data_IF_243618498741
#
_entry.id   IF_243618498741
#
_cell.length_a   1.000
_cell.length_b   1.000
_cell.length_c   1.000
_cell.angle_alpha   90.00
_cell.angle_beta   90.00
_cell.angle_gamma   90.00
#
_symmetry.space_group_name_H-M   'P 1'
#
loop_
_entity.id
_entity.type
_entity.pdbx_description
1 polymer ?
#
# COMPACT_ATOMS: atom_id res chain seq x y z
N UNK A 1 -4.44 -8.06 1.91
CA UNK A 1 -6.21 -7.98 1.92
C UNK A 1 -6.81 -9.59 2.60
N UNK A 2 -7.02 -9.64 3.49
CA UNK A 2 -7.50 -11.01 4.13
C UNK A 2 -8.80 -10.78 3.85
N UNK A 3 -9.81 -11.89 2.38
CA UNK A 3 -10.80 -12.29 2.32
C UNK A 3 -11.41 -13.19 3.61
N UNK A 4 -12.80 -12.96 3.47
CA UNK A 4 -13.53 -13.94 4.24
C UNK A 4 -12.55 -15.39 4.95
N UNK A 5 -13.06 -15.70 6.47
CA UNK A 5 -12.11 -17.14 6.99
C UNK A 5 -13.35 -18.02 6.69
N UNK A 6 -13.05 -18.73 5.16
CA UNK A 6 -13.94 -19.56 5.60
C UNK A 6 -12.54 -21.34 6.40
N UNK A 7 -12.67 -21.69 7.14
CA UNK A 7 -12.13 -22.97 7.83
C UNK A 7 -12.26 -24.19 6.71
N UNK A 8 -11.18 -25.11 6.11
CA UNK A 8 -11.21 -26.07 5.54
C UNK A 8 -9.91 -26.27 4.42
N UNK A 9 -9.51 -27.54 4.82
CA UNK A 9 -8.43 -28.19 3.43
C UNK A 9 -8.02 -27.54 2.38
N UNK A 10 -6.26 -28.01 2.86
CA UNK A 10 -5.72 -27.36 1.94
C UNK A 10 -5.69 -27.45 0.74
N UNK A 11 -5.72 -26.18 0.02
CA UNK A 11 -5.49 -26.30 -1.30
C UNK A 11 -4.74 -24.52 -1.04
N UNK A 12 -3.39 -24.59 -1.77
CA UNK A 12 -2.62 -23.36 -1.30
C UNK A 12 -3.00 -22.34 -2.62
N UNK A 13 -4.85 -21.35 -2.53
CA UNK A 13 -4.61 -20.57 -2.99
C UNK A 13 -4.06 -19.18 -2.70
N UNK A 14 -2.78 -19.07 -4.25
CA UNK A 14 -2.43 -18.03 -4.26
C UNK A 14 -1.30 -16.55 -3.62
N UNK A 15 -0.78 -17.00 -2.71
CA UNK A 15 -0.35 -16.25 -1.27
C UNK A 15 0.13 -14.94 -2.39
N UNK A 16 -0.73 -14.05 -2.36
CA UNK A 16 -0.09 -12.41 -2.13
C UNK A 16 1.07 -12.13 -1.35
N UNK A 17 1.70 -11.30 -1.31
CA UNK A 17 2.51 -11.21 -0.03
C UNK A 17 2.04 -9.51 0.23
N UNK A 18 1.34 -9.53 1.56
CA UNK A 18 0.44 -8.26 1.82
C UNK A 18 1.86 -7.29 2.58
N UNK A 19 2.84 -7.69 3.14
CA UNK A 19 4.20 -7.26 3.52
C UNK A 19 5.26 -7.07 2.57
N UNK A 20 6.37 -6.06 1.98
CA UNK A 20 7.82 -6.18 1.69
C UNK A 20 8.73 -7.08 2.73
N UNK A 21 9.75 -7.89 1.87
CA UNK A 21 10.84 -8.19 2.12
C UNK A 21 11.66 -8.53 1.40
N UNK A 22 12.70 -8.49 1.43
CA UNK A 22 14.06 -8.46 0.49
C UNK A 22 13.90 -9.56 -0.45
N UNK A 23 13.24 -10.53 -0.41
CA UNK A 23 12.80 -12.01 -1.87
C UNK A 23 11.52 -11.29 -2.24
N UNK A 24 10.92 -10.27 -2.56
CA UNK A 24 9.67 -10.04 -2.69
C UNK A 24 9.54 -9.98 -4.39
N UNK A 25 10.94 -9.51 -5.18
CA UNK A 25 11.38 -9.14 -5.82
C UNK A 25 11.55 -9.80 -6.60
N UNK A 26 11.83 -11.15 -6.01
CA UNK A 26 12.28 -12.21 -6.87
C UNK A 26 11.06 -13.55 -7.33
N UNK A 27 9.94 -12.74 -6.52
CA UNK A 27 8.66 -13.99 -6.94
C UNK A 27 7.98 -13.33 -8.47
N UNK A 28 7.04 -14.12 -8.75
CA UNK A 28 6.43 -13.70 -9.69
C UNK A 28 5.50 -12.35 -9.82
N UNK A 29 5.33 -11.36 -10.52
CA UNK A 29 5.15 -10.23 -11.18
C UNK A 29 3.33 -10.12 -10.30
N UNK A 30 2.69 -11.30 -10.36
CA UNK A 30 1.34 -11.34 -9.82
C UNK A 30 1.67 -11.00 -8.48
N UNK A 31 2.36 -12.29 -7.40
CA UNK A 31 2.63 -12.03 -6.21
C UNK A 31 3.30 -10.80 -5.64
N UNK A 32 4.37 -10.52 -6.44
CA UNK A 32 5.02 -9.56 -5.88
C UNK A 32 4.45 -7.89 -5.86
N UNK A 33 3.13 -7.75 -6.56
CA UNK A 33 2.76 -6.62 -6.76
C UNK A 33 2.09 -6.32 -5.06
N UNK A 34 1.99 -7.71 -3.66
CA UNK A 34 0.71 -6.90 -3.09
C UNK A 34 1.26 -6.05 -2.09
N UNK A 35 2.38 -5.95 -1.89
CA UNK A 35 2.76 -4.99 -0.81
C UNK A 35 2.10 -3.79 -1.33
N UNK A 36 2.53 -3.04 -2.71
CA UNK A 36 2.00 -1.97 -3.21
C UNK A 36 0.18 -1.48 -3.38
N UNK A 37 -0.27 -3.29 -3.55
CA UNK A 37 -1.56 -3.01 -2.89
C UNK A 37 -2.13 -2.46 -2.29
N UNK A 38 -1.53 -3.07 -1.05
CA UNK A 38 -1.59 -3.14 0.12
C UNK A 38 -1.56 -1.27 0.83
N UNK A 39 -0.42 -0.87 0.10
CA UNK A 39 0.01 0.60 0.52
C UNK A 39 -1.10 1.40 -0.06
N UNK A 40 -1.74 0.93 -1.40
CA UNK A 40 -2.69 2.17 -1.74
C UNK A 40 -4.19 1.91 -1.63
N UNK A 41 -4.12 0.84 -0.64
CA UNK A 41 -5.68 0.50 0.17
C UNK A 41 -5.76 1.25 1.94
N UNK A 42 -4.05 1.28 2.07
CA UNK A 42 -4.03 1.66 3.33
C UNK A 42 -4.04 3.64 3.25
N UNK A 43 -3.15 3.58 2.16
CA UNK A 43 -3.54 5.11 2.19
C UNK A 43 -4.94 5.91 2.03
N UNK A 44 -5.65 5.20 0.98
CA UNK A 44 -6.70 5.46 0.71
C UNK A 44 -7.62 5.33 2.01
N UNK A 45 -8.22 3.99 2.37
CA UNK A 45 -9.10 3.58 3.32
C UNK A 45 -8.66 3.92 4.78
N UNK A 46 -7.12 3.72 5.73
CA UNK A 46 -6.62 3.25 6.68
C UNK A 46 -6.92 1.66 6.76
N UNK A 47 -6.18 1.54 7.94
CA UNK A 47 -6.17 0.60 8.67
C UNK A 47 -7.51 0.12 9.60
N UNK A 48 -7.44 -0.85 9.46
CA UNK A 48 -9.02 -1.60 11.11
C UNK A 48 -9.88 -2.27 10.31
N UNK A 49 -10.99 -2.54 10.98
CA UNK A 49 -12.28 -3.37 10.06
C UNK A 49 -13.08 -2.24 9.93
N UNK A 50 -13.79 -2.51 8.76
CA UNK A 50 -14.86 -1.52 8.68
C UNK A 50 -15.20 -2.11 7.13
N UNK A 51 -16.36 -1.61 6.96
CA UNK A 51 -17.78 -1.66 6.11
C UNK A 51 -17.41 -1.13 4.92
N UNK A 52 -17.17 -1.55 3.66
CA UNK A 52 -16.99 -0.84 1.99
C UNK A 52 -17.82 -1.61 1.41
N UNK A 53 -18.71 -0.66 0.71
CA UNK A 53 -19.90 -0.86 -0.30
C UNK A 53 -20.86 -2.38 0.51
N UNK A 54 -21.19 -2.47 1.76
CA UNK A 54 -21.92 -4.04 2.21
C UNK A 54 -20.74 -4.85 2.40
N UNK A 55 -19.18 -4.99 2.25
CA UNK A 55 -18.30 -5.63 2.47
C UNK A 55 -17.55 -5.37 3.40
N UNK A 56 -17.49 -6.46 5.13
CA UNK A 56 -16.67 -6.05 5.70
C UNK A 56 -15.01 -6.56 5.29
N UNK A 57 -14.32 -5.90 5.10
CA UNK A 57 -12.75 -5.18 4.91
C UNK A 57 -12.14 -4.82 6.57
N UNK A 58 -10.53 -5.85 6.28
CA UNK A 58 -10.02 -5.30 7.36
C UNK A 58 -8.21 -5.68 6.57
N UNK A 59 -7.70 -4.53 7.20
CA UNK A 59 -6.06 -4.19 6.17
C UNK A 59 -5.37 -4.35 7.58
N UNK A 60 -4.70 -5.06 7.65
CA UNK A 60 -4.06 -4.49 8.81
C UNK A 60 -2.28 -4.57 8.75
N UNK A 61 -1.49 -3.09 9.28
CA UNK A 61 -0.64 -2.99 9.34
C UNK A 61 0.84 -4.24 9.93
N UNK A 62 2.05 -4.09 8.84
CA UNK A 62 2.35 -5.55 10.01
C UNK A 62 3.31 -4.77 11.22
N UNK A 63 2.83 -4.09 11.97
CA UNK A 63 3.16 -3.72 13.25
C UNK A 63 1.97 -3.33 14.31
N UNK A 64 0.39 -3.63 13.36
CA UNK A 64 -0.43 -3.20 13.80
C UNK A 64 -0.44 -1.99 14.31
N UNK A 65 0.21 -0.85 14.00
CA UNK A 65 -0.62 -0.03 14.31
C UNK A 65 -1.35 1.11 13.61
N UNK A 66 -2.26 1.88 13.10
CA UNK A 66 -3.20 2.89 13.40
C UNK A 66 -2.86 3.15 12.13
N UNK A 67 -3.48 3.37 11.26
CA UNK A 67 -3.21 3.88 9.76
C UNK A 67 -4.47 4.58 9.37
N UNK A 68 -4.71 6.20 8.92
CA UNK A 68 -5.74 6.89 8.67
C UNK A 68 -5.38 7.36 7.68
N UNK A 69 -6.19 6.92 6.53
CA UNK A 69 -6.42 7.20 5.32
C UNK A 69 -7.04 8.83 4.92
N UNK A 70 -6.33 8.82 3.81
CA UNK A 70 -6.53 10.35 3.24
C UNK A 70 -7.69 10.31 2.22
N UNK A 71 -8.34 9.13 1.83
CA UNK A 71 -9.49 8.80 0.83
C UNK A 71 -8.76 8.32 -0.56
N UNK A 72 -9.93 8.33 -1.24
CA UNK A 72 -9.61 7.70 -2.54
C UNK A 72 -9.31 8.61 -3.39
N UNK A 73 -9.68 9.36 -3.61
CA UNK A 73 -9.32 10.78 -4.28
C UNK A 73 -7.53 10.87 -4.24
N UNK A 74 -7.05 11.67 -3.16
CA UNK A 74 -5.96 11.60 -2.74
C UNK A 74 -4.73 11.27 -3.47
N UNK A 75 -5.24 9.69 -2.89
CA UNK A 75 -4.37 8.50 -3.14
C UNK A 75 -4.38 8.37 -4.41
N UNK A 76 -5.47 8.81 -5.15
CA UNK A 76 -5.05 8.09 -6.75
C UNK A 76 -4.56 9.45 -7.77
N UNK A 77 -4.77 10.65 -6.84
CA UNK A 77 -4.10 12.04 -7.47
C UNK A 77 -2.53 11.50 -7.22
N UNK A 78 -1.88 11.03 -5.96
CA UNK A 78 -0.57 11.03 -5.52
C UNK A 78 -0.34 9.65 -6.56
N UNK A 79 -0.77 8.52 -6.67
CA UNK A 79 -0.28 6.83 -7.34
C UNK A 79 0.00 7.28 -8.53
N UNK A 80 -1.17 8.12 -9.26
CA UNK A 80 -1.10 8.16 -11.04
C UNK A 80 0.12 9.45 -10.62
N UNK A 81 0.29 9.95 -10.18
CA UNK A 81 1.72 11.28 -10.47
C UNK A 81 2.65 10.43 -9.85
N UNK A 82 2.75 9.97 -9.23
CA UNK A 82 3.75 8.74 -8.90
C UNK A 82 4.66 8.15 -10.18
N UNK A 83 3.37 7.34 -10.50
CA UNK A 83 3.73 6.47 -11.80
C UNK A 83 4.37 7.36 -13.24
N UNK A 84 3.44 8.58 -13.51
CA UNK A 84 3.54 8.99 -14.69
C UNK A 84 4.91 9.59 -14.78
N UNK A 85 5.06 10.31 -13.42
CA UNK A 85 6.43 11.53 -13.44
C UNK A 85 7.46 10.83 -13.05
N UNK A 86 7.14 10.35 -11.96
CA UNK A 86 8.82 9.73 -11.48
C UNK A 86 9.23 8.41 -11.47
N UNK A 87 8.05 7.26 -11.81
CA UNK A 87 8.55 5.91 -11.57
C UNK A 87 9.03 5.31 -13.21
N UNK A 88 10.33 4.80 -13.05
CA UNK A 88 10.35 4.15 -14.57
C UNK A 88 10.49 3.06 -14.55
N UNK A 89 10.97 2.29 -15.66
CA UNK A 89 11.03 0.61 -15.93
C UNK A 89 11.52 0.08 -15.08
N UNK A 90 12.60 0.31 -14.26
CA UNK A 90 13.73 -0.05 -12.84
C UNK A 90 13.36 0.28 -11.92
N UNK A 91 11.79 0.85 -11.73
CA UNK A 91 11.41 1.50 -9.91
C UNK A 91 11.26 0.07 -9.27
N UNK A 92 12.03 0.32 -8.10
CA UNK A 92 11.68 -0.84 -7.15
C UNK A 92 10.68 -0.58 -6.03
N UNK A 93 10.50 -1.10 -4.81
CA UNK A 93 9.76 -0.22 -3.86
C UNK A 93 10.37 1.07 -2.80
N UNK A 94 11.42 0.89 -2.74
CA UNK A 94 12.30 1.98 -2.35
C UNK A 94 12.15 3.35 -3.30
N UNK A 95 12.34 2.88 -4.80
CA UNK A 95 12.19 4.28 -5.67
C UNK A 95 10.37 4.35 -5.60
N UNK A 96 10.18 3.66 -5.18
CA UNK A 96 7.92 3.83 -5.45
C UNK A 96 7.99 4.76 -4.15
N UNK A 97 8.10 4.26 -3.03
CA UNK A 97 8.04 5.00 -1.78
C UNK A 97 8.59 6.33 -1.95
N UNK A 98 9.91 6.69 -2.55
CA UNK A 98 10.23 7.73 -2.96
C UNK A 98 9.50 8.64 -3.52
N UNK A 99 9.33 7.99 -4.91
CA UNK A 99 8.03 8.66 -5.77
C UNK A 99 7.02 9.60 -5.51
N UNK A 100 6.13 8.19 -4.64
CA UNK A 100 4.83 8.51 -4.06
C UNK A 100 4.98 9.67 -3.02
N UNK A 101 6.29 10.21 -2.09
CA UNK A 101 6.48 11.47 -1.88
C UNK A 101 6.83 12.27 -1.94
N UNK A 102 7.36 12.41 -3.48
CA UNK A 102 7.74 13.48 -4.28
C UNK A 102 6.38 14.21 -4.88
N UNK A 103 5.59 13.05 -4.96
CA UNK A 103 4.38 13.23 -5.68
C UNK A 103 2.88 13.74 -4.65
N UNK A 104 2.95 13.63 -3.42
CA UNK A 104 2.59 14.29 -2.55
C UNK A 104 2.61 15.71 -2.28
N UNK A 105 4.41 15.83 -1.92
CA UNK A 105 4.88 16.68 -1.37
C UNK A 105 4.60 18.07 -2.66
N UNK A 106 4.57 17.48 -4.18
CA UNK A 106 4.44 18.76 -5.35
C UNK A 106 2.91 18.63 -5.15
N UNK A 107 1.62 17.99 -5.18
CA UNK A 107 0.17 18.00 -4.74
C UNK A 107 0.08 18.86 -3.80
N UNK A 108 0.55 18.56 -2.59
CA UNK A 108 -0.48 18.84 -1.28
C UNK A 108 0.56 19.46 -0.33
N UNK A 109 2.09 19.85 -0.87
CA UNK A 109 2.88 20.30 0.10
C UNK A 109 4.00 19.30 0.97
N UNK A 110 5.32 19.70 1.10
CA UNK A 110 6.17 18.59 1.77
C UNK A 110 5.38 18.49 3.21
N UNK A 111 5.10 19.36 4.16
CA UNK A 111 4.75 19.49 5.18
C UNK A 111 3.10 19.05 5.65
N UNK A 112 2.73 18.54 3.92
CA UNK A 112 1.09 18.36 4.21
C UNK A 112 0.68 16.75 5.11
N UNK A 113 -0.53 16.52 5.67
CA UNK A 113 -1.09 15.38 6.35
C UNK A 113 -0.88 14.42 4.92
N UNK A 114 -1.31 14.43 3.76
CA UNK A 114 -0.88 13.85 2.89
C UNK A 114 0.62 13.22 2.67
N UNK A 115 1.53 13.97 2.65
CA UNK A 115 3.27 13.51 2.88
C UNK A 115 3.22 12.50 4.01
N UNK A 116 3.29 13.07 5.03
CA UNK A 116 3.09 12.19 5.98
C UNK A 116 2.78 10.87 6.46
N UNK A 117 0.72 10.98 5.72
CA UNK A 117 0.28 9.45 5.94
C UNK A 117 1.33 8.53 4.44
N UNK A 118 1.28 9.21 3.52
CA UNK A 118 2.46 8.20 2.84
C UNK A 118 3.46 8.29 3.14
N UNK A 119 4.40 8.54 4.07
CA UNK A 119 5.49 7.81 5.04
C UNK A 119 5.09 6.96 5.93
N UNK A 120 4.08 6.81 6.52
CA UNK A 120 3.20 6.15 7.62
C UNK A 120 2.88 5.20 6.83
N UNK A 121 2.32 5.19 5.65
CA UNK A 121 1.77 3.70 5.15
C UNK A 121 2.62 2.76 4.37
N UNK A 122 3.77 3.69 3.85
CA UNK A 122 5.02 2.67 3.41
C UNK A 122 5.91 2.16 4.27
N UNK A 123 5.74 2.13 5.70
CA UNK A 123 6.29 2.08 7.14
C UNK A 123 5.12 0.33 7.22
N UNK A 124 3.90 1.21 7.32
CA UNK A 124 3.16 -0.46 7.73
C UNK A 124 3.37 -1.01 6.87
N UNK A 125 3.60 -0.82 5.49
CA UNK A 125 3.99 -2.65 4.62
C UNK A 125 5.50 -2.85 4.25
N UNK A 126 5.90 -2.36 5.09
CA UNK A 126 7.13 -2.75 6.12
C UNK A 126 8.32 -2.06 5.02
N UNK A 127 8.25 -0.88 4.11
CA UNK A 127 8.97 -0.43 3.05
C UNK A 127 9.34 0.95 3.69
N UNK A 128 10.51 0.79 4.13
CA UNK A 128 11.56 2.19 5.61
C UNK A 128 12.39 3.02 4.37
N UNK A 129 12.90 2.61 3.19
CA UNK A 129 14.19 3.21 2.59
C UNK A 129 13.53 2.94 0.68
#
# INVERSE_FOLDING_TARGET
MRGPTGSEGGLDYGHFVDYWYDGVADLDVHYSSGPANHFFYLLAEGSGPKTINGYACDSPTVDGRTVTGIGRMDAELIRYRALTVYMTATTDYSGARTATLQAAADLFGPDSTASATVAVTWSAVNVNS
#
